data_IF_623337306727
#
_entry.id   IF_623337306727
#
_cell.length_a   1.000
_cell.length_b   1.000
_cell.length_c   1.000
_cell.angle_alpha   90.00
_cell.angle_beta   90.00
_cell.angle_gamma   90.00
#
_symmetry.space_group_name_H-M   'P 1'
#
loop_
_entity.id
_entity.type
_entity.pdbx_description
1 polymer ?
#
# COMPACT_ATOMS: atom_id res chain seq x y z
N UNK A 1 23.94 -6.78 3.82
CA UNK A 1 23.34 -6.85 2.40
C UNK A 1 21.51 -6.52 2.84
N UNK A 2 21.25 -6.02 3.37
CA UNK A 2 19.99 -5.17 3.85
C UNK A 2 20.08 -3.63 2.74
N UNK A 3 21.04 -2.93 2.69
CA UNK A 3 21.24 -1.87 1.72
C UNK A 3 20.75 -1.91 0.51
N UNK A 4 20.26 -3.45 -0.38
CA UNK A 4 20.14 -3.50 -1.36
C UNK A 4 18.74 -4.46 -1.44
N UNK A 5 17.92 -4.45 -0.42
CA UNK A 5 16.66 -5.51 -0.19
C UNK A 5 16.02 -4.24 -0.93
N UNK A 6 15.44 -4.60 -2.12
CA UNK A 6 13.79 -3.93 -2.64
C UNK A 6 12.91 -4.31 -1.45
N UNK A 7 12.05 -2.99 -0.97
CA UNK A 7 10.22 -3.55 0.04
C UNK A 7 9.60 -2.99 -0.48
N UNK A 8 8.05 -4.15 -0.89
CA UNK A 8 7.33 -2.98 -0.86
C UNK A 8 6.30 -3.87 0.54
N UNK A 9 5.40 -2.57 0.73
CA UNK A 9 4.51 -2.71 1.91
C UNK A 9 3.21 -2.30 1.45
N UNK A 10 2.04 -3.11 1.31
CA UNK A 10 0.82 -2.39 1.37
C UNK A 10 -0.26 -2.42 2.34
N UNK A 11 -0.53 -2.05 2.79
CA UNK A 11 -1.42 -1.38 3.65
C UNK A 11 -2.60 -1.04 3.75
N UNK A 12 -3.70 -1.84 4.23
CA UNK A 12 -5.41 -1.04 4.48
C UNK A 12 -5.62 -0.17 5.81
N UNK A 13 -6.21 0.68 6.16
CA UNK A 13 -6.01 0.68 7.20
C UNK A 13 -7.73 1.78 7.53
N UNK A 14 -8.56 1.40 8.25
CA UNK A 14 -9.82 2.49 8.93
C UNK A 14 -9.23 3.80 10.02
N UNK A 15 -9.62 4.88 9.42
CA UNK A 15 -8.77 6.03 10.01
C UNK A 15 -9.90 6.36 11.15
N UNK A 16 -10.64 5.82 11.17
CA UNK A 16 -12.30 5.85 12.67
C UNK A 16 -12.64 7.32 12.39
N UNK A 17 -12.99 7.67 10.99
CA UNK A 17 -13.40 9.09 10.42
C UNK A 17 -14.35 9.00 9.66
N UNK A 18 -15.19 7.59 9.99
CA UNK A 18 -16.54 7.70 8.71
C UNK A 18 -17.34 8.59 9.48
N UNK A 19 -17.76 9.24 10.49
CA UNK A 19 -18.92 10.22 10.62
C UNK A 19 -18.49 11.54 10.56
N UNK A 20 -17.08 11.86 9.77
CA UNK A 20 -16.49 12.96 9.48
C UNK A 20 -16.29 13.12 7.82
N UNK A 21 -16.97 13.65 7.08
CA UNK A 21 -17.06 13.62 5.35
C UNK A 21 -15.67 14.52 4.79
N UNK A 22 -15.37 15.16 5.68
CA UNK A 22 -13.75 15.59 5.08
C UNK A 22 -12.42 15.03 5.68
N UNK A 23 -12.50 14.17 6.13
CA UNK A 23 -11.54 12.93 6.08
C UNK A 23 -12.32 11.60 5.65
N UNK A 24 -10.92 10.81 4.51
CA UNK A 24 -11.28 9.68 4.18
C UNK A 24 -11.77 8.76 5.84
N UNK A 25 -12.66 7.36 5.52
CA UNK A 25 -12.61 6.65 6.39
C UNK A 25 -11.76 5.63 6.41
N UNK A 26 -11.35 5.12 5.16
CA UNK A 26 -9.85 4.04 5.14
C UNK A 26 -8.92 4.67 4.07
N UNK A 27 -8.00 4.50 4.02
CA UNK A 27 -7.05 4.63 3.03
C UNK A 27 -6.21 3.23 3.17
N UNK A 28 -6.02 2.80 1.63
CA UNK A 28 -5.14 2.10 1.13
C UNK A 28 -3.58 2.51 0.48
N UNK A 29 -2.67 1.72 1.15
CA UNK A 29 -1.33 2.62 0.97
C UNK A 29 -0.30 1.83 0.81
N UNK A 30 0.36 1.84 -0.75
CA UNK A 30 1.70 1.33 -1.20
C UNK A 30 2.98 1.94 -1.01
N UNK A 31 3.49 1.52 -0.11
CA UNK A 31 5.23 1.96 -0.06
C UNK A 31 5.77 0.82 -1.09
N UNK A 32 6.53 1.30 -1.89
CA UNK A 32 7.72 1.17 -2.57
C UNK A 32 9.25 1.50 -2.70
N UNK A 33 10.12 0.64 -1.93
CA UNK A 33 11.26 0.92 -1.58
C UNK A 33 12.23 0.67 -2.58
N UNK A 34 13.22 0.94 -3.28
CA UNK A 34 14.01 0.77 -4.05
C UNK A 34 15.96 1.47 -4.01
N UNK A 35 16.84 0.81 -3.50
CA UNK A 35 17.55 2.11 -3.22
C UNK A 35 18.75 2.43 -4.37
N UNK A 36 18.19 2.13 -5.73
CA UNK A 36 19.01 2.20 -6.88
C UNK A 36 18.10 2.92 -7.73
N UNK A 37 16.56 3.85 -7.37
CA UNK A 37 15.47 4.73 -7.90
C UNK A 37 16.65 5.93 -7.75
N UNK A 38 16.83 7.07 -8.36
CA UNK A 38 16.48 8.42 -8.91
C UNK A 38 15.67 8.99 -6.88
N UNK A 39 14.43 8.24 -6.90
CA UNK A 39 13.44 8.20 -5.73
C UNK A 39 13.44 7.15 -5.32
N UNK A 40 13.86 6.66 -4.30
CA UNK A 40 14.09 5.35 -3.82
C UNK A 40 12.85 5.04 -3.17
N UNK A 41 12.05 5.98 -2.73
CA UNK A 41 11.01 5.78 -1.52
C UNK A 41 9.78 6.57 -2.49
N UNK A 42 9.20 5.40 -3.14
CA UNK A 42 7.58 6.01 -3.81
C UNK A 42 7.13 5.02 -3.27
N UNK A 43 5.51 6.04 -3.29
CA UNK A 43 4.12 5.94 -2.17
C UNK A 43 2.95 6.13 -3.25
N UNK A 44 2.26 4.65 -3.19
CA UNK A 44 0.78 5.23 -3.74
C UNK A 44 -0.05 5.32 -2.67
N UNK A 45 -1.32 6.39 -2.19
CA UNK A 45 -2.64 6.87 -1.59
C UNK A 45 -3.65 6.32 -2.55
N UNK A 46 -4.13 5.70 -2.03
CA UNK A 46 -5.97 5.40 -2.43
C UNK A 46 -6.74 5.33 -1.10
N UNK A 47 -7.86 6.35 -1.05
CA UNK A 47 -8.96 6.45 -0.22
C UNK A 47 -10.43 6.17 -0.45
N UNK A 48 -10.82 5.00 0.68
CA UNK A 48 -12.37 4.98 0.37
C UNK A 48 -13.39 5.22 1.67
N UNK A 49 -14.54 6.17 1.47
CA UNK A 49 -15.73 5.95 2.31
C UNK A 49 -16.08 4.76 2.74
N UNK A 50 -15.68 3.27 2.38
CA UNK A 50 -16.60 1.71 2.89
C UNK A 50 -15.04 0.92 2.78
N UNK A 51 -15.22 0.45 3.82
CA UNK A 51 -14.63 -1.11 3.68
C UNK A 51 -14.63 -1.90 2.70
N UNK A 52 -15.85 -2.08 2.36
CA UNK A 52 -15.69 -3.06 0.94
C UNK A 52 -14.50 -2.29 -0.57
N UNK A 53 -15.02 -0.76 0.01
CA UNK A 53 -14.34 -0.42 -1.46
C UNK A 53 -12.65 -0.36 -1.22
N UNK A 54 -12.29 -0.30 -0.17
CA UNK A 54 -10.92 -0.33 0.65
C UNK A 54 -10.14 -1.56 0.01
N UNK A 55 -11.25 -2.67 0.07
CA UNK A 55 -10.55 -4.44 0.10
C UNK A 55 -10.88 -4.23 -1.28
N UNK A 56 -11.43 -3.93 -2.35
CA UNK A 56 -11.08 -3.91 -3.45
C UNK A 56 -9.97 -3.35 -4.13
N UNK A 57 -9.76 -2.23 -3.52
CA UNK A 57 -8.85 -1.50 -3.55
C UNK A 57 -7.41 -1.92 -3.54
N UNK A 58 -7.28 -2.46 -2.35
CA UNK A 58 -6.67 -3.05 -1.41
C UNK A 58 -5.89 -4.32 -1.92
N UNK A 59 -6.69 -5.61 -2.90
CA UNK A 59 -6.72 -6.75 -3.49
C UNK A 59 -6.31 -6.21 -5.08
N UNK A 60 -7.01 -5.21 -6.18
CA UNK A 60 -6.06 -4.39 -7.13
C UNK A 60 -5.19 -4.00 -6.62
N UNK A 61 -4.84 -3.58 -6.03
CA UNK A 61 -3.22 -2.91 -6.24
C UNK A 61 -2.13 -4.47 -5.72
N UNK A 62 -3.02 -5.16 -5.08
CA UNK A 62 -2.03 -5.96 -4.56
C UNK A 62 -1.53 -6.93 -5.96
N UNK A 63 -2.71 -7.41 -6.26
CA UNK A 63 -2.36 -7.73 -7.98
C UNK A 63 -1.57 -7.30 -8.66
N UNK A 64 -1.60 -6.16 -8.84
CA UNK A 64 -0.76 -4.83 -9.76
C UNK A 64 0.42 -5.14 -9.20
N UNK A 65 0.95 -4.96 -8.13
CA UNK A 65 2.38 -4.63 -7.37
C UNK A 65 3.24 -6.05 -6.91
N UNK A 66 2.17 -6.89 -6.19
CA UNK A 66 2.58 -8.17 -6.39
C UNK A 66 2.95 -9.21 -6.92
N UNK A 67 3.64 -8.98 -8.13
CA UNK A 67 3.80 -10.12 -9.29
C UNK A 67 4.69 -10.92 -8.96
N UNK A 68 5.04 -12.03 -9.83
CA UNK A 68 6.38 -12.65 -10.13
C UNK A 68 7.61 -12.06 -9.69
N UNK A 69 8.15 -12.48 -8.86
CA UNK A 69 9.73 -12.42 -8.96
C UNK A 69 9.66 -11.29 -6.41
N UNK A 70 8.32 -11.46 -6.61
CA UNK A 70 7.94 -10.65 -4.88
C UNK A 70 7.87 -12.49 -4.24
N UNK A 71 9.04 -12.27 -2.98
CA UNK A 71 9.02 -13.08 -1.88
C UNK A 71 8.52 -12.87 -0.78
N UNK A 72 7.31 -13.03 0.09
CA UNK A 72 6.60 -12.72 1.64
C UNK A 72 8.04 -12.56 2.58
N UNK A 73 7.94 -11.26 2.85
CA UNK A 73 9.20 -11.33 3.95
C UNK A 73 9.39 -11.76 5.49
N UNK A 74 9.55 -13.17 5.95
CA UNK A 74 9.50 -14.09 7.09
C UNK A 74 9.25 -15.33 7.00
N UNK A 75 8.46 -15.53 5.73
CA UNK A 75 8.38 -17.08 5.52
C UNK A 75 9.63 -17.97 5.11
#
# INVERSE_FOLDING_TARGET
>A
MKDKLMVRKLLLWKTNKEEKPEFPAYVVYLTDFSPNRVDPLQREIRIAATESAARKQYERMAKENFIGGWGKLGE
#
